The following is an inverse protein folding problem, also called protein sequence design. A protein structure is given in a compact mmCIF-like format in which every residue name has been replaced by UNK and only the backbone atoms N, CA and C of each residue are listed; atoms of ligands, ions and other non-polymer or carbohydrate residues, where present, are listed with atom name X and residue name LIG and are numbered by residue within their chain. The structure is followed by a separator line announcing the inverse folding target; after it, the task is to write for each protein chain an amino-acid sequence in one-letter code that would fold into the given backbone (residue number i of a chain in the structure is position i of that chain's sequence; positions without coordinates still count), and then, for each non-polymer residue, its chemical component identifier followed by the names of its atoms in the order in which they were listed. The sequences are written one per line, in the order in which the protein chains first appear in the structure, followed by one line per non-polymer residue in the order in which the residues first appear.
data_IF_411180533074
#
_entry.id   IF_411180533074
#
_cell.length_a   1.000
_cell.length_b   1.000
_cell.length_c   1.000
_cell.angle_alpha   90.00
_cell.angle_beta   90.00
_cell.angle_gamma   90.00
#
_symmetry.space_group_name_H-M   'P 1'
#
loop_
_entity.id
_entity.type
_entity.pdbx_description
1 polymer ?
#
# COMPACT_ATOMS: atom_id res chain seq x y z
N UNK A 1 3.93 18.89 44.58
CA UNK A 1 4.33 17.77 43.96
C UNK A 1 3.63 17.46 42.56
N UNK A 2 4.17 17.58 41.44
CA UNK A 2 3.77 17.40 40.49
C UNK A 2 3.58 15.82 40.22
N UNK A 3 2.57 15.29 39.99
CA UNK A 3 1.87 14.05 39.35
C UNK A 3 2.73 13.99 38.36
N UNK A 4 3.60 13.22 38.09
CA UNK A 4 4.01 13.27 36.74
C UNK A 4 3.24 11.17 35.70
N UNK A 5 2.27 12.17 35.76
CA UNK A 5 1.45 11.22 35.34
C UNK A 5 2.34 11.01 33.67
N UNK A 6 1.89 9.10 33.93
CA UNK A 6 2.97 8.34 32.55
C UNK A 6 2.74 9.07 31.31
N UNK A 7 3.59 9.22 30.29
CA UNK A 7 3.52 9.57 28.92
C UNK A 7 2.57 9.12 28.65
N UNK A 8 1.62 9.42 27.31
CA UNK A 8 0.60 8.43 26.59
C UNK A 8 1.40 7.84 25.43
N UNK A 9 0.53 7.23 25.36
CA UNK A 9 0.92 5.79 24.09
C UNK A 9 0.58 6.10 22.62
N UNK A 10 1.73 6.02 22.03
CA UNK A 10 1.23 6.65 20.27
C UNK A 10 1.12 4.80 19.72
N UNK A 11 -0.18 4.88 18.98
CA UNK A 11 -0.37 3.59 17.95
C UNK A 11 -0.39 4.24 16.98
N UNK A 12 1.14 2.90 15.76
CA UNK A 12 1.08 3.44 14.23
C UNK A 12 0.18 2.32 13.78
N UNK A 13 -0.74 3.26 13.23
CA UNK A 13 -2.15 2.32 12.88
C UNK A 13 -1.70 2.24 11.60
N UNK A 14 -2.29 0.95 10.41
CA UNK A 14 -2.12 1.08 9.32
C UNK A 14 -3.70 0.99 9.28
N UNK A 15 -4.21 2.28 7.68
CA UNK A 15 -5.25 2.61 7.42
C UNK A 15 -6.28 1.85 6.41
N UNK A 16 -5.28 0.82 5.89
CA UNK A 16 -5.13 -0.11 4.76
C UNK A 16 -5.39 0.87 3.78
N UNK A 17 -5.63 0.37 2.35
CA UNK A 17 -5.46 0.60 1.00
C UNK A 17 -6.00 1.96 0.79
N UNK A 18 -6.99 2.16 1.21
CA UNK A 18 -8.40 3.43 0.63
C UNK A 18 -9.81 3.01 1.39
N UNK A 19 -10.36 2.01 1.61
CA UNK A 19 -11.36 1.68 1.70
C UNK A 19 -11.35 1.48 3.18
N UNK A 20 -12.62 2.12 4.15
CA UNK A 20 -12.68 2.49 5.30
C UNK A 20 -12.98 0.83 6.68
N UNK A 21 -13.97 0.11 5.44
CA UNK A 21 -13.73 -1.08 6.10
C UNK A 21 -12.54 -2.08 5.62
N UNK A 22 -11.09 -1.84 5.15
CA UNK A 22 -10.16 -2.77 4.98
C UNK A 22 -9.70 -2.44 6.29
N UNK A 23 -9.73 -1.52 7.60
CA UNK A 23 -9.04 -1.29 7.97
C UNK A 23 -9.13 -2.68 9.55
N UNK A 24 -7.99 -2.70 9.76
CA UNK A 24 -8.08 -4.08 10.94
C UNK A 24 -9.25 -3.90 12.57
N UNK A 25 -9.64 -4.95 12.79
CA UNK A 25 -10.39 -4.39 13.93
C UNK A 25 -9.61 -4.11 14.84
N UNK A 26 -8.62 -4.18 15.28
CA UNK A 26 -7.88 -3.85 16.01
C UNK A 26 -7.36 -1.84 15.86
N UNK A 27 -7.02 -1.72 14.77
CA UNK A 27 -7.23 -0.55 14.20
C UNK A 27 -8.23 0.79 14.84
N UNK A 28 -9.31 -0.13 13.66
CA UNK A 28 -10.74 0.47 14.11
C UNK A 28 -11.37 0.66 15.83
N UNK A 29 -10.64 -0.38 16.71
CA UNK A 29 -11.48 -0.14 18.02
C UNK A 29 -10.26 0.48 18.87
N UNK A 30 -8.86 0.99 18.53
CA UNK A 30 -8.19 2.18 19.03
C UNK A 30 -8.38 3.68 18.22
N UNK A 31 -9.01 3.83 16.76
CA UNK A 31 -9.85 5.07 16.30
C UNK A 31 -10.56 5.47 17.41
N UNK A 32 -11.38 4.38 17.51
CA UNK A 32 -13.04 4.46 18.49
C UNK A 32 -12.51 5.39 20.22
N UNK A 33 -11.17 5.20 20.61
CA UNK A 33 -10.63 5.65 21.61
C UNK A 33 -9.60 6.35 21.75
N UNK A 34 -9.10 7.08 20.25
CA UNK A 34 -8.29 7.88 20.01
C UNK A 34 -8.77 9.19 20.65
N UNK A 35 -7.26 9.90 21.91
CA UNK A 35 -7.94 11.11 21.92
C UNK A 35 -7.51 12.25 20.99
N UNK A 36 -6.54 11.61 20.09
CA UNK A 36 -5.78 12.75 18.82
C UNK A 36 -5.21 11.60 17.68
N UNK A 37 -5.54 11.80 16.40
CA UNK A 37 -5.35 11.27 15.13
C UNK A 37 -4.27 12.06 14.31
N UNK A 38 -3.18 11.85 14.27
CA UNK A 38 -2.53 12.07 13.18
C UNK A 38 -2.48 11.40 11.74
N UNK A 39 -3.00 11.72 10.97
CA UNK A 39 -3.35 11.09 9.45
C UNK A 39 -2.40 11.56 8.38
N UNK A 40 -1.90 11.05 7.16
CA UNK A 40 -1.48 11.18 6.34
C UNK A 40 -2.52 11.45 4.69
N UNK A 41 -2.23 12.18 4.33
CA UNK A 41 -2.89 13.00 3.28
C UNK A 41 -3.73 11.53 2.15
N UNK A 42 -3.04 10.36 2.25
CA UNK A 42 -3.72 9.52 1.91
C UNK A 42 -5.03 8.53 2.31
N UNK A 43 -5.27 8.66 3.66
CA UNK A 43 -6.05 8.35 4.64
C UNK A 43 -7.53 9.35 3.75
N UNK A 44 -8.57 8.25 3.51
CA UNK A 44 -9.42 8.91 2.98
C UNK A 44 -10.75 9.17 4.11
N UNK A 45 -11.70 10.32 3.97
CA UNK A 45 -12.42 11.19 4.71
C UNK A 45 -12.95 10.02 5.72
N UNK A 46 -13.42 9.15 4.89
CA UNK A 46 -14.47 8.32 5.39
C UNK A 46 -13.98 7.25 6.80
N UNK A 47 -12.76 7.37 6.80
CA UNK A 47 -11.66 6.85 8.15
C UNK A 47 -11.59 7.55 9.18
N UNK A 48 -11.55 8.91 9.01
CA UNK A 48 -11.74 9.87 10.18
C UNK A 48 -13.23 9.54 11.17
N UNK A 49 -14.10 8.80 9.90
CA UNK A 49 -15.44 8.85 10.65
C UNK A 49 -15.46 7.82 12.05
N UNK A 50 -14.42 7.05 12.11
CA UNK A 50 -14.54 6.07 12.42
C UNK A 50 -13.81 6.34 14.43
N UNK A 51 -13.18 7.85 14.11
CA UNK A 51 -12.86 8.53 15.62
C UNK A 51 -13.19 10.09 15.75
N UNK A 52 -15.01 9.85 15.61
CA UNK A 52 -15.54 11.30 15.81
C UNK A 52 -15.05 12.10 17.22
N UNK A 53 -14.76 11.61 18.00
CA UNK A 53 -14.39 12.37 19.34
C UNK A 53 -12.49 13.07 19.31
N UNK A 54 -12.10 12.52 18.33
CA UNK A 54 -11.23 12.47 18.66
C UNK A 54 -10.31 13.90 17.46
N UNK A 55 -9.52 14.45 18.53
CA UNK A 55 -8.77 15.85 17.01
C UNK A 55 -8.22 15.14 16.18
N UNK A 56 -8.42 15.81 14.72
CA UNK A 56 -7.81 15.31 13.89
C UNK A 56 -6.78 16.00 13.02
N UNK A 57 -5.84 15.24 12.77
CA UNK A 57 -4.29 16.77 12.39
C UNK A 57 -3.66 15.67 11.02
N UNK A 58 -4.32 16.39 10.54
CA UNK A 58 -2.93 16.28 8.91
C UNK A 58 -1.79 16.67 9.18
N UNK A 59 -1.38 15.32 8.73
CA UNK A 59 0.50 15.26 8.55
C UNK A 59 0.80 15.19 7.48
N UNK A 60 0.84 15.80 6.13
CA UNK A 60 1.20 15.55 5.05
C UNK A 60 1.91 16.46 4.20
N UNK A 61 2.04 16.64 3.06
CA UNK A 61 3.06 17.46 2.08
C UNK A 61 3.43 18.84 1.96
N UNK A 62 2.63 19.74 2.69
CA UNK A 62 2.61 21.02 3.22
C UNK A 62 3.68 22.07 3.39
N UNK A 63 4.86 21.26 3.92
CA UNK A 63 6.43 21.51 4.53
C UNK A 63 7.18 21.05 3.36
N UNK A 64 7.98 21.86 2.77
CA UNK A 64 9.58 22.08 2.12
C UNK A 64 9.97 20.34 1.95
N UNK A 65 11.47 20.63 1.98
CA UNK A 65 12.05 18.90 1.84
C UNK A 65 11.53 17.79 2.81
N UNK A 66 11.64 16.84 2.38
CA UNK A 66 10.73 15.47 2.76
C UNK A 66 11.42 15.38 4.16
N UNK A 67 12.55 15.08 4.57
CA UNK A 67 13.18 15.10 5.85
C UNK A 67 13.18 16.49 6.54
N UNK A 68 12.89 17.39 6.77
CA UNK A 68 12.48 18.30 7.70
C UNK A 68 11.11 18.33 7.71
N UNK A 69 10.06 17.26 6.81
CA UNK A 69 8.92 17.17 6.89
C UNK A 69 8.47 16.10 7.85
N UNK A 70 9.22 14.72 7.96
CA UNK A 70 9.06 13.76 9.13
C UNK A 70 9.95 14.64 10.28
N UNK A 71 11.12 15.20 10.23
CA UNK A 71 11.57 15.56 12.08
C UNK A 71 10.13 16.75 12.47
N UNK A 72 9.36 17.20 11.72
CA UNK A 72 8.30 18.02 11.89
C UNK A 72 7.01 16.74 12.85
N UNK A 73 6.73 15.78 11.80
CA UNK A 73 6.26 14.59 12.20
C UNK A 73 6.25 14.19 13.38
N UNK A 74 7.57 13.80 13.71
CA UNK A 74 8.11 12.68 14.94
C UNK A 74 7.97 13.89 16.28
N UNK A 75 8.28 15.15 16.11
CA UNK A 75 8.13 16.24 17.14
C UNK A 75 6.73 16.00 17.45
N UNK A 76 6.05 16.18 16.55
CA UNK A 76 4.46 16.43 17.26
C UNK A 76 4.16 14.67 17.91
N UNK A 77 4.21 14.20 17.62
CA UNK A 77 4.21 12.66 18.21
C UNK A 77 4.69 12.79 19.54
N UNK A 78 6.10 13.26 19.79
CA UNK A 78 6.51 13.16 20.72
C UNK A 78 5.88 14.32 22.23
N UNK A 79 5.45 15.49 21.26
CA UNK A 79 4.75 16.61 22.05
C UNK A 79 3.31 15.88 22.17
N UNK A 80 2.77 15.44 21.38
CA UNK A 80 1.29 14.89 21.58
C UNK A 80 1.01 14.08 22.99
N UNK A 81 2.03 13.05 22.99
CA UNK A 81 2.16 12.06 24.15
C UNK A 81 2.32 12.44 25.51
N UNK A 82 2.65 14.05 25.71
CA UNK A 82 3.03 14.67 27.03
C UNK A 82 1.27 14.90 27.57
N UNK A 83 0.17 15.50 26.29
CA UNK A 83 -0.72 16.07 27.06
C UNK A 83 -1.83 14.94 26.69
N UNK A 84 -2.15 13.96 26.07
CA UNK A 84 -2.82 12.86 25.41
C UNK A 84 -2.36 11.62 26.28
N UNK A 85 -3.78 10.67 26.30
CA UNK A 85 -3.41 9.34 26.35
C UNK A 85 -3.06 8.34 25.50
N UNK A 86 -4.26 8.33 24.44
CA UNK A 86 -4.31 7.67 23.25
C UNK A 86 -3.93 8.15 22.17
N UNK A 87 -2.70 8.37 21.29
CA UNK A 87 -2.32 8.72 20.52
C UNK A 87 -2.65 8.03 19.01
N UNK A 88 -3.20 8.29 18.01
CA UNK A 88 -3.40 7.69 16.91
C UNK A 88 -2.17 7.96 16.15
N UNK A 89 -0.99 7.69 15.41
CA UNK A 89 -0.41 8.09 14.15
C UNK A 89 -1.11 7.12 12.75
N UNK A 90 -2.19 7.49 12.04
CA UNK A 90 -2.97 6.59 11.03
C UNK A 90 -1.64 7.02 10.13
N UNK A 91 -1.64 5.61 9.06
CA UNK A 91 -1.02 5.12 7.98
C UNK A 91 -1.36 4.78 6.74
N UNK A 92 -1.57 5.26 5.30
CA UNK A 92 -1.71 4.61 4.22
C UNK A 92 -1.13 3.09 4.09
N UNK A 93 -2.13 2.35 4.05
CA UNK A 93 -1.81 0.65 3.86
C UNK A 93 -1.16 0.06 5.23
N UNK A 94 0.49 -0.16 5.27
CA UNK A 94 0.57 -0.90 6.34
C UNK A 94 1.99 -0.09 6.62
N UNK A 95 2.07 0.61 7.75
CA UNK A 95 3.30 1.56 8.48
C UNK A 95 4.77 0.50 8.24
N UNK A 96 4.79 -0.58 8.54
CA UNK A 96 6.08 -1.01 7.80
C UNK A 96 6.62 -1.07 6.54
N UNK A 97 5.67 -0.95 5.60
CA UNK A 97 6.03 -1.00 4.13
C UNK A 97 5.89 0.11 3.61
N UNK A 98 7.22 0.89 3.23
CA UNK A 98 7.40 2.33 3.00
C UNK A 98 7.28 3.75 3.50
N UNK A 99 6.48 3.48 4.66
CA UNK A 99 6.25 4.17 5.69
C UNK A 99 6.85 4.82 5.88
N UNK A 100 8.06 4.68 6.44
CA UNK A 100 9.12 5.51 7.24
C UNK A 100 8.68 5.01 8.82
N UNK A 101 8.20 3.93 9.15
CA UNK A 101 8.13 4.13 10.59
C UNK A 101 8.89 4.30 11.68
N UNK A 102 9.81 2.98 11.10
CA UNK A 102 11.56 2.97 11.96
C UNK A 102 12.03 4.72 12.16
N UNK A 103 11.54 5.94 11.93
CA UNK A 103 11.95 7.21 12.18
C UNK A 103 11.11 7.58 13.31
N UNK A 104 9.84 7.45 13.09
CA UNK A 104 8.64 7.28 14.05
C UNK A 104 9.26 6.77 15.26
N UNK A 105 8.96 5.15 15.01
CA UNK A 105 9.73 4.71 16.53
C UNK A 105 10.65 4.89 16.72
N UNK A 106 11.95 5.22 16.40
CA UNK A 106 12.95 5.49 17.37
C UNK A 106 13.33 6.29 17.80
N UNK A 107 12.24 8.43 17.47
CA UNK A 107 12.13 9.32 17.67
C UNK A 107 11.53 9.47 19.22
N UNK A 108 10.33 8.40 19.42
CA UNK A 108 9.42 8.20 20.35
C UNK A 108 9.94 7.49 21.76
N UNK A 109 11.21 6.31 21.06
CA UNK A 109 11.60 5.68 22.22
C UNK A 109 12.41 6.24 22.78
N UNK A 110 13.65 7.35 21.91
CA UNK A 110 14.28 8.48 22.40
C UNK A 110 13.83 9.39 23.49
N UNK A 111 12.47 9.81 23.39
CA UNK A 111 11.74 10.19 24.40
C UNK A 111 11.10 9.51 25.44
N UNK A 112 11.55 8.29 25.56
CA UNK A 112 10.79 7.48 26.49
C UNK A 112 9.50 7.31 26.35
N UNK A 113 8.70 7.67 25.33
CA UNK A 113 7.21 7.47 24.55
C UNK A 113 7.02 5.79 24.38
N UNK A 114 6.36 5.38 25.12
CA UNK A 114 5.75 3.75 24.24
C UNK A 114 4.91 3.37 23.07
N UNK A 115 5.44 2.96 22.00
CA UNK A 115 4.96 2.78 20.80
C UNK A 115 4.38 1.47 20.48
N UNK A 116 3.25 1.45 19.97
CA UNK A 116 2.55 0.07 19.27
C UNK A 116 2.05 -0.09 18.07
N UNK A 117 2.94 -1.08 16.82
CA UNK A 117 2.47 -1.18 15.61
C UNK A 117 1.44 -1.81 15.36
N UNK A 118 0.45 -1.72 15.13
CA UNK A 118 -1.03 -1.95 14.39
C UNK A 118 -0.72 -2.17 12.83
N UNK A 119 -0.48 -3.08 12.48
CA UNK A 119 -0.49 -3.76 10.73
C UNK A 119 -1.54 -3.02 10.03
N UNK A 120 -1.72 -2.69 8.73
CA UNK A 120 -2.55 -2.34 7.63
C UNK A 120 -2.83 -2.98 6.42
N UNK A 121 -3.39 -3.10 5.90
CA UNK A 121 -3.46 -4.29 4.37
C UNK A 121 -2.55 -3.27 3.40
N UNK A 122 -1.74 -3.56 2.91
CA UNK A 122 -0.36 -2.99 1.98
C UNK A 122 -1.65 -2.48 0.76
N UNK A 123 -1.44 -1.75 -0.47
CA UNK A 123 -1.81 -1.56 -1.90
C UNK A 123 -1.59 -2.60 -2.75
N UNK A 124 -0.67 -3.34 -2.13
CA UNK A 124 -0.30 -4.40 -3.08
C UNK A 124 -1.21 -5.50 -3.00
N UNK A 125 -1.93 -6.07 -1.59
CA UNK A 125 -2.47 -7.22 -1.79
C UNK A 125 -3.76 -6.70 -1.89
N UNK A 126 -4.30 -5.71 -1.70
CA UNK A 126 -5.59 -5.05 -2.34
C UNK A 126 -6.16 -4.85 -3.85
N UNK A 127 -5.07 -4.57 -4.26
CA UNK A 127 -5.19 -4.41 -5.92
C UNK A 127 -4.46 -5.71 -6.58
N UNK A 128 -3.90 -6.72 -5.82
CA UNK A 128 -4.36 -8.07 -6.62
C UNK A 128 -5.65 -8.68 -6.12
N UNK A 129 -6.29 -8.39 -5.20
CA UNK A 129 -7.53 -9.21 -5.19
C UNK A 129 -8.88 -8.18 -5.71
N UNK A 130 -8.06 -6.98 -6.31
CA UNK A 130 -9.06 -5.86 -6.94
C UNK A 130 -9.30 -6.42 -8.64
N UNK A 131 -8.07 -6.84 -8.77
CA UNK A 131 -7.93 -7.42 -10.22
C UNK A 131 -8.12 -9.14 -10.18
N UNK A 132 -8.43 -9.56 -8.98
CA UNK A 132 -8.88 -11.08 -9.04
C UNK A 132 -7.54 -11.79 -9.44
N UNK A 133 -6.05 -11.52 -9.30
CA UNK A 133 -4.87 -12.14 -9.61
C UNK A 133 -3.99 -12.54 -8.57
N UNK A 134 -3.34 -13.35 -7.93
CA UNK A 134 -2.55 -14.19 -7.02
C UNK A 134 -1.09 -13.63 -7.45
N UNK A 135 -0.38 -12.90 -6.04
CA UNK A 135 0.75 -12.58 -6.75
C UNK A 135 1.38 -13.57 -6.42
N UNK A 136 1.49 -14.53 -6.44
CA UNK A 136 2.06 -15.95 -6.46
C UNK A 136 0.72 -16.95 -7.16
N UNK A 137 1.60 -18.11 -7.71
CA UNK A 137 0.92 -19.27 -8.54
C UNK A 137 1.76 -20.26 -8.25
N UNK A 138 1.01 -21.73 -7.85
CA UNK A 138 1.45 -22.49 -7.70
C UNK A 138 2.64 -23.24 -9.24
N UNK A 139 4.04 -23.55 -9.30
CA UNK A 139 4.62 -23.85 -10.58
C UNK A 139 4.89 -22.64 -11.77
N UNK A 140 4.55 -21.19 -11.38
CA UNK A 140 4.59 -20.17 -11.69
C UNK A 140 5.60 -19.10 -11.07
N UNK A 141 4.76 -18.76 -9.94
CA UNK A 141 5.33 -17.52 -9.15
C UNK A 141 5.82 -17.98 -7.88
N UNK A 142 6.65 -18.09 -6.95
CA UNK A 142 7.08 -18.21 -5.18
C UNK A 142 7.23 -17.08 -4.90
N UNK A 143 7.75 -16.27 -5.43
CA UNK A 143 8.68 -15.28 -5.25
C UNK A 143 7.61 -13.75 -5.45
N UNK A 144 7.80 -12.53 -4.58
CA UNK A 144 7.11 -11.46 -4.49
C UNK A 144 8.20 -10.39 -3.85
N UNK A 145 8.58 -9.37 -4.85
CA UNK A 145 9.28 -8.25 -4.36
C UNK A 145 8.13 -6.96 -3.94
N UNK A 146 8.51 -6.29 -3.10
CA UNK A 146 7.76 -5.25 -3.06
C UNK A 146 9.30 -4.10 -3.31
N UNK A 147 9.14 -3.04 -4.02
CA UNK A 147 9.94 -2.05 -4.42
C UNK A 147 9.68 -0.65 -4.20
N UNK A 148 10.43 0.34 -4.22
CA UNK A 148 10.06 1.65 -4.43
C UNK A 148 11.28 2.05 -5.11
N UNK A 149 10.68 3.06 -5.79
CA UNK A 149 12.11 4.13 -6.57
C UNK A 149 12.24 5.25 -5.55
N UNK A 150 11.07 5.72 -4.71
CA UNK A 150 11.82 7.13 -4.32
C UNK A 150 12.94 6.60 -3.90
N UNK A 151 13.78 7.77 -4.10
CA UNK A 151 15.53 7.85 -3.58
C UNK A 151 15.00 8.81 -2.46
N UNK A 152 15.74 8.25 -1.38
CA UNK A 152 16.28 9.23 -0.38
C UNK A 152 17.53 10.05 -0.71
N UNK A 153 16.84 11.54 -0.59
CA UNK A 153 17.54 12.80 -1.40
C UNK A 153 19.10 12.70 -1.38
N UNK A 154 19.68 11.71 -0.25
CA UNK A 154 21.00 12.16 0.25
C UNK A 154 22.20 11.42 -0.46
N UNK A 155 22.04 10.13 -1.20
CA UNK A 155 23.31 9.06 -1.04
C UNK A 155 23.72 8.55 -2.03
N UNK A 156 22.40 8.74 -3.28
CA UNK A 156 22.69 8.10 -4.91
C UNK A 156 23.06 9.17 -5.61
N UNK A 157 24.13 9.26 -6.55
CA UNK A 157 24.79 9.76 -7.29
C UNK A 157 23.75 9.77 -8.72
N UNK A 158 23.30 10.87 -9.49
CA UNK A 158 22.38 11.00 -10.65
C UNK A 158 23.61 9.75 -11.58
N UNK A 159 22.77 8.55 -12.06
CA UNK A 159 22.95 7.75 -12.95
C UNK A 159 23.30 6.36 -12.41
N UNK A 160 23.18 5.88 -11.03
CA UNK A 160 23.22 4.47 -10.71
C UNK A 160 22.41 3.80 -11.30
N UNK A 161 22.53 2.38 -11.67
CA UNK A 161 21.04 1.45 -12.52
C UNK A 161 20.27 1.29 -11.31
N UNK A 162 18.64 1.01 -11.56
CA UNK A 162 17.80 0.65 -10.70
C UNK A 162 18.08 -0.95 -10.33
N UNK A 163 18.71 -1.37 -9.45
CA UNK A 163 18.77 -2.72 -9.13
C UNK A 163 17.85 -3.60 -8.87
N UNK A 164 16.87 -4.19 -9.98
CA UNK A 164 15.91 -5.19 -9.82
C UNK A 164 16.28 -6.00 -9.00
N UNK A 165 15.35 -6.34 -8.00
CA UNK A 165 15.31 -7.80 -7.39
C UNK A 165 15.38 -8.58 -8.37
N UNK A 166 15.69 -9.97 -8.34
CA UNK A 166 15.34 -11.23 -8.85
C UNK A 166 13.77 -12.05 -8.49
N UNK A 167 12.61 -11.56 -8.80
CA UNK A 167 11.66 -11.94 -8.23
C UNK A 167 10.72 -12.86 -9.48
N UNK A 168 9.68 -13.29 -9.32
CA UNK A 168 8.85 -13.91 -10.21
C UNK A 168 7.86 -12.94 -10.31
N UNK A 169 7.31 -12.18 -9.47
CA UNK A 169 6.34 -11.17 -9.22
C UNK A 169 7.16 -9.45 -8.45
N UNK A 170 7.03 -9.49 -9.21
CA UNK A 170 7.74 -7.51 -9.26
C UNK A 170 6.27 -6.46 -8.52
N UNK A 171 5.98 -5.74 -7.83
CA UNK A 171 5.93 -5.39 -7.45
C UNK A 171 6.13 -3.15 -6.77
N UNK A 172 5.89 -2.15 -7.89
CA UNK A 172 6.28 -0.96 -7.50
C UNK A 172 5.64 -0.13 -6.67
N UNK A 173 5.54 0.54 -5.75
CA UNK A 173 5.12 1.76 -5.06
C UNK A 173 6.11 3.04 -5.71
N UNK A 174 5.23 3.63 -5.83
CA UNK A 174 5.92 5.09 -6.14
C UNK A 174 6.76 5.60 -7.62
N UNK A 175 6.72 4.52 -8.31
CA UNK A 175 7.39 4.35 -9.51
C UNK A 175 6.22 4.72 -10.88
N UNK A 176 5.63 5.73 -10.87
CA UNK A 176 5.02 6.30 -11.81
C UNK A 176 5.59 6.80 -13.04
N UNK A 177 6.99 7.91 -12.48
CA UNK A 177 7.60 8.88 -13.09
C UNK A 177 9.03 7.66 -14.02
N UNK A 178 8.55 6.42 -13.40
CA UNK A 178 9.66 5.95 -13.97
C UNK A 178 9.34 4.43 -14.74
N UNK A 179 8.24 4.13 -15.08
CA UNK A 179 7.22 3.02 -16.04
C UNK A 179 8.38 2.80 -16.33
N UNK A 180 8.82 3.83 -17.96
CA UNK A 180 9.42 2.89 -19.06
C UNK A 180 10.68 3.03 -19.04
N UNK A 181 11.35 3.43 -18.07
CA UNK A 181 12.61 3.28 -17.50
C UNK A 181 12.69 1.45 -16.95
N UNK A 182 11.52 1.13 -15.99
CA UNK A 182 11.69 0.34 -14.97
C UNK A 182 11.05 -0.92 -16.29
N UNK A 183 10.86 -0.99 -17.11
CA UNK A 183 10.20 -2.21 -18.48
C UNK A 183 11.49 -2.20 -19.29
N UNK A 184 12.10 -0.96 -19.73
CA UNK A 184 13.48 -1.51 -20.59
C UNK A 184 13.85 -1.92 -19.73
N UNK A 185 14.46 -1.81 -18.51
CA UNK A 185 15.69 -2.52 -17.77
C UNK A 185 15.05 -4.09 -17.45
N UNK A 186 14.11 -4.16 -17.30
CA UNK A 186 13.31 -5.73 -17.04
C UNK A 186 13.64 -6.26 -18.49
N UNK A 187 13.45 -5.99 -19.75
CA UNK A 187 13.14 -6.81 -20.73
C UNK A 187 15.15 -6.67 -20.96
N UNK A 188 15.44 -5.86 -21.09
CA UNK A 188 17.24 -5.99 -20.82
C UNK A 188 17.86 -6.80 -20.16
N UNK A 189 17.23 -7.00 -18.99
CA UNK A 189 18.18 -8.10 -17.95
C UNK A 189 17.74 -9.38 -18.32
N UNK A 190 16.94 -9.74 -19.34
CA UNK A 190 16.30 -10.87 -19.98
C UNK A 190 16.06 -11.97 -18.79
N UNK A 191 15.98 -12.07 -17.54
CA UNK A 191 15.94 -12.78 -16.42
C UNK A 191 14.88 -13.46 -16.39
N UNK A 192 14.09 -12.83 -15.62
CA UNK A 192 12.65 -13.73 -15.60
C UNK A 192 11.24 -12.79 -16.32
N UNK A 193 11.94 -11.68 -17.05
CA UNK A 193 10.38 -10.53 -17.29
C UNK A 193 11.15 -10.74 -18.83
N UNK A 194 10.02 -10.63 -19.86
CA UNK A 194 9.78 -10.04 -21.46
C UNK A 194 9.05 -9.39 -21.91
N UNK A 195 9.36 -9.05 -22.89
CA UNK A 195 8.09 -7.89 -23.40
C UNK A 195 7.00 -8.40 -23.01
N UNK A 196 6.46 -9.78 -23.20
CA UNK A 196 4.67 -10.51 -23.29
C UNK A 196 4.42 -10.30 -21.99
N UNK A 197 5.32 -10.50 -20.42
CA UNK A 197 5.04 -10.31 -19.20
C UNK A 197 4.04 -9.64 -19.31
N UNK A 198 2.96 -9.81 -18.42
CA UNK A 198 1.94 -8.78 -17.73
C UNK A 198 2.08 -7.96 -16.87
N UNK A 199 1.54 -6.64 -17.08
CA UNK A 199 1.64 -5.38 -16.17
C UNK A 199 0.11 -4.84 -15.74
N UNK A 200 0.06 -4.75 -15.02
CA UNK A 200 -1.49 -4.00 -14.07
C UNK A 200 -0.58 -2.56 -13.29
N UNK A 201 -1.68 -1.97 -13.56
CA UNK A 201 -1.46 -0.57 -12.99
C UNK A 201 -3.03 -0.17 -12.34
N UNK A 202 -2.54 -0.07 -10.75
CA UNK A 202 -4.38 0.56 -10.60
C UNK A 202 -3.44 1.75 -9.85
N UNK A 203 -4.26 2.72 -9.85
CA UNK A 203 -4.54 4.31 -9.24
C UNK A 203 -5.96 3.90 -7.82
N UNK A 204 -5.36 4.62 -7.11
CA UNK A 204 -6.36 5.02 -5.91
C UNK A 204 -7.17 3.73 -4.95
N UNK A 205 -6.50 2.53 -4.98
CA UNK A 205 -6.96 1.05 -5.08
C UNK A 205 -8.03 1.15 -3.77
N UNK A 206 -8.98 0.72 -4.00
CA UNK A 206 -9.97 0.31 -2.98
C UNK A 206 -10.76 1.39 -2.94
N UNK A 207 -10.51 2.57 -3.21
CA UNK A 207 -11.06 3.91 -3.56
C UNK A 207 -12.44 3.79 -4.35
N UNK A 208 -13.80 4.56 -4.44
CA UNK A 208 -14.52 4.97 -5.23
C UNK A 208 -13.61 5.95 -6.43
N UNK A 209 -12.12 6.25 -6.52
CA UNK A 209 -11.93 6.50 -7.66
C UNK A 209 -10.78 5.55 -8.10
N UNK A 210 -10.85 4.18 -8.39
CA UNK A 210 -9.72 2.91 -8.08
C UNK A 210 -10.18 2.91 -10.07
N UNK A 211 -8.78 2.75 -10.64
CA UNK A 211 -8.51 3.01 -11.85
C UNK A 211 -8.04 1.48 -12.48
N UNK A 212 -8.13 1.11 -13.15
CA UNK A 212 -6.86 0.07 -13.76
C UNK A 212 -6.56 0.38 -15.38
N UNK A 213 -5.02 -0.21 -15.62
CA UNK A 213 -4.53 -0.40 -16.81
C UNK A 213 -3.84 -1.87 -16.68
N UNK A 214 -4.06 -2.86 -17.81
CA UNK A 214 -4.10 -3.59 -18.25
C UNK A 214 -2.98 -4.08 -19.62
N UNK A 215 -1.75 -4.07 -19.67
CA UNK A 215 -1.23 -4.79 -20.87
C UNK A 215 0.37 -5.77 -20.49
N UNK A 216 0.96 -5.11 -21.65
CA UNK A 216 2.05 -6.02 -21.62
C UNK A 216 3.13 -4.71 -20.79
N UNK A 217 4.73 -5.47 -20.29
CA UNK A 217 5.71 -4.87 -20.07
C UNK A 217 6.47 -4.17 -21.31
N UNK A 218 6.25 -4.94 -22.63
CA UNK A 218 6.80 -4.00 -24.08
C UNK A 218 6.17 -3.07 -24.44
N UNK A 219 4.60 -2.97 -24.15
CA UNK A 219 3.87 -1.61 -24.19
C UNK A 219 4.28 -0.32 -22.78
N UNK A 220 4.53 -1.26 -21.53
CA UNK A 220 4.91 0.11 -20.92
C UNK A 220 5.88 0.66 -21.53
N UNK A 221 7.33 -0.30 -22.06
CA UNK A 221 7.96 0.14 -22.43
C UNK A 221 8.00 1.64 -23.44
N UNK A 222 6.74 1.51 -24.40
CA UNK A 222 6.52 2.27 -25.23
C UNK A 222 5.80 3.57 -24.63
N UNK A 223 5.71 3.25 -23.61
CA UNK A 223 5.22 4.78 -23.01
C UNK A 223 3.54 4.69 -23.24
N UNK A 224 3.08 3.72 -23.15
CA UNK A 224 1.57 3.49 -23.84
C UNK A 224 0.35 3.85 -22.46
N UNK A 225 1.38 4.05 -20.99
CA UNK A 225 0.88 3.97 -19.84
C UNK A 225 0.48 5.61 -19.29
N UNK A 226 1.91 6.28 -20.24
CA UNK A 226 2.08 7.57 -19.68
C UNK A 226 1.13 8.69 -19.64
N UNK A 227 0.25 8.59 -20.80
CA UNK A 227 -1.23 9.44 -20.80
C UNK A 227 -3.02 9.43 -19.99
N UNK A 228 -2.20 7.58 -19.30
CA UNK A 228 -3.39 7.14 -18.58
C UNK A 228 -3.14 7.81 -17.09
N UNK A 229 -2.24 7.92 -16.19
CA UNK A 229 -1.95 8.60 -14.93
C UNK A 229 -2.53 9.85 -14.30
N UNK A 230 -2.83 9.25 -13.82
CA UNK A 230 -3.91 10.54 -12.82
C UNK A 230 -2.41 11.02 -11.84
N UNK A 231 -1.61 12.69 -12.14
CA UNK A 231 -0.87 12.98 -11.58
C UNK A 231 -0.93 13.09 -9.77
N UNK A 232 -2.91 13.01 -9.25
CA UNK A 232 -3.10 12.86 -8.40
C UNK A 232 -3.23 12.19 -7.61
N UNK A 233 -2.83 11.14 -8.07
CA UNK A 233 -3.62 9.94 -7.65
C UNK A 233 -2.11 8.68 -6.79
N UNK A 234 -2.43 7.87 -6.27
CA UNK A 234 -1.24 7.29 -5.58
C UNK A 234 -1.50 5.96 -6.84
N UNK A 235 -0.40 4.93 -7.23
CA UNK A 235 -0.33 4.00 -8.00
C UNK A 235 0.47 3.49 -7.70
N UNK A 236 0.08 1.67 -8.30
CA UNK A 236 0.91 0.68 -8.01
C UNK A 236 0.88 -0.18 -9.16
N UNK A 237 2.11 -0.25 -9.84
CA UNK A 237 2.41 -1.30 -10.58
C UNK A 237 2.73 -2.59 -10.43
N UNK A 238 2.26 -3.92 -10.92
CA UNK A 238 2.40 -4.96 -10.66
C UNK A 238 2.71 -5.51 -11.70
N UNK A 239 3.85 -6.22 -11.91
CA UNK A 239 4.56 -7.19 -13.14
C UNK A 239 5.20 -8.85 -12.92
N UNK A 240 4.32 -9.47 -13.51
CA UNK A 240 4.73 -10.55 -13.41
C UNK A 240 3.44 -12.32 -14.51
N UNK A 241 3.70 -13.35 -14.66
CA UNK A 241 3.20 -13.88 -15.21
C UNK A 241 2.32 -14.63 -14.00
N UNK A 242 2.20 -14.67 -13.11
CA UNK A 242 0.99 -15.08 -12.34
C UNK A 242 -0.23 -14.03 -12.28
N UNK A 243 0.19 -12.91 -13.02
CA UNK A 243 -1.17 -11.87 -13.01
C UNK A 243 -1.04 -12.10 -14.19
N UNK A 244 -1.44 -12.69 -15.30
CA UNK A 244 -1.58 -13.33 -16.49
C UNK A 244 -3.17 -13.58 -16.49
N UNK A 245 -3.97 -13.24 -17.15
CA UNK A 245 -5.35 -12.82 -16.66
C UNK A 245 -5.77 -14.68 -17.66
N UNK A 246 -6.46 -15.51 -16.65
CA UNK A 246 -6.75 -16.58 -17.66
C UNK A 246 -7.94 -16.66 -18.33
N UNK A 247 -7.67 -16.86 -19.53
CA UNK A 247 -8.99 -17.31 -20.10
C UNK A 247 -9.94 -18.27 -19.73
N UNK A 248 -10.60 -18.29 -19.27
CA UNK A 248 -11.84 -18.93 -19.09
C UNK A 248 -12.30 -19.29 -20.38
N UNK A 249 -12.15 -20.59 -20.47
CA UNK A 249 -12.45 -20.86 -21.85
C UNK A 249 -13.92 -21.37 -21.23
N UNK A 250 -15.14 -20.19 -21.44
CA UNK A 250 -16.62 -20.57 -21.03
C UNK A 250 -16.49 -21.82 -22.17
N UNK A 251 -16.18 -23.17 -21.60
CA UNK A 251 -17.01 -24.07 -21.83
C UNK A 251 -18.30 -24.40 -21.49
N UNK A 252 -19.27 -23.63 -22.44
CA UNK A 252 -20.69 -23.64 -22.45
C UNK A 252 -21.23 -24.53 -21.34
N UNK A 253 -21.91 -24.16 -20.40
CA UNK A 253 -23.24 -25.25 -19.86
C UNK A 253 -24.09 -26.07 -20.54
N UNK A 254 -23.92 -26.32 -21.90
CA UNK A 254 -24.58 -27.22 -22.67
C UNK A 254 -24.63 -28.68 -21.23
N UNK A 255 -25.74 -28.72 -21.02
CA UNK A 255 -27.04 -30.20 -20.90
C UNK A 255 -27.22 -29.91 -19.06
N UNK A 256 -28.29 -28.86 -18.43
CA UNK A 256 -29.29 -29.19 -17.79
C UNK A 256 -30.07 -30.16 -18.04
N UNK A 257 -29.82 -30.86 -17.94
CA UNK A 257 -30.98 -32.44 -18.52
C UNK A 257 -30.23 -33.16 -17.04
N UNK A 258 -31.17 -33.46 -15.81
CA UNK A 258 -31.44 -34.22 -14.99
C UNK A 258 -30.91 -33.72 -13.27
N UNK A 259 -32.28 -32.59 -13.40
CA UNK A 259 -32.33 -32.03 -12.03
C UNK A 259 -33.55 -33.09 -10.97
N UNK A 260 -33.73 -33.81 -11.45
CA UNK A 260 -34.25 -35.81 -10.98
C UNK A 260 -33.75 -36.08 -10.28
N UNK A 261 -32.56 -36.70 -10.29
CA UNK A 261 -32.07 -37.73 -9.27
C UNK A 261 -30.89 -36.93 -7.96
N UNK A 262 -30.92 -35.89 -8.06
CA UNK A 262 -30.27 -35.03 -6.42
C UNK A 262 -31.47 -34.69 -4.98
N UNK A 263 -32.61 -34.76 -5.72
CA UNK A 263 -33.64 -34.63 -4.63
C UNK A 263 -33.66 -36.42 -3.74
N UNK A 264 -33.48 -37.72 -4.63
CA UNK A 264 -33.65 -38.92 -4.12
C UNK A 264 -32.58 -39.09 -3.19
N UNK A 265 -31.65 -38.60 -2.83
CA UNK A 265 -30.54 -39.24 -2.19
C UNK A 265 -30.54 -38.36 -0.46
N UNK A 266 -31.36 -37.49 -0.53
CA UNK A 266 -30.70 -36.65 0.90
C UNK A 266 -32.08 -36.22 1.65
N UNK A 267 -33.40 -37.15 1.13
CA UNK A 267 -34.55 -36.51 1.63
C UNK A 267 -35.12 -37.45 2.65
#
# INVERSE_FOLDING_TARGET
MTSHSSPGKVYLVGAGPGAADLITVRGAKLLAKADIVFHDALVEPEMLDLCPQAIKVPVGKRCGKLSSAQHFINKRLVDAAKQYKTIVRLKGGDPMLFGRADEEIQSLSKAGVEVEVVPGITAALAGAASIGQSLTLRGVSRSVAFITLAQATEKRGEGQPISNPSADTLVYYMGRKDTAKIAHQLIDEQRDHHANTPVHILEAVSTKRERQWSSTLGELALGKADSWFDSSSPALIMIGEALREKIVENHLLIDRGDDAEYQKRFG
#
